data_IF_110353218848
#
_entry.id   IF_110353218848
#
_cell.length_a   1.000
_cell.length_b   1.000
_cell.length_c   1.000
_cell.angle_alpha   90.00
_cell.angle_beta   90.00
_cell.angle_gamma   90.00
#
_symmetry.space_group_name_H-M   'P 1'
#
loop_
_entity.id
_entity.type
_entity.pdbx_description
1 polymer ?
#
# COMPACT_ATOMS: atom_id res chain seq x y z
N UNK A 1 1.94 2.45 -3.82
CA UNK A 1 0.26 1.73 -4.01
C UNK A 1 -0.82 1.82 -2.74
N UNK A 2 -1.68 1.87 -3.11
CA UNK A 2 -3.14 2.10 -2.69
C UNK A 2 -3.90 1.32 -2.36
N UNK A 3 -4.93 1.21 -1.48
CA UNK A 3 -6.15 -0.03 -1.47
C UNK A 3 -7.46 1.19 -1.63
N UNK A 4 -7.98 0.77 -2.29
CA UNK A 4 -9.50 2.01 -2.97
C UNK A 4 -10.61 0.85 -2.42
N UNK A 5 -11.80 1.88 -2.37
CA UNK A 5 -13.05 1.40 -3.05
C UNK A 5 -14.01 1.26 -1.46
N UNK A 6 -12.99 2.60 -0.20
CA UNK A 6 -13.69 2.96 0.95
C UNK A 6 -15.03 3.81 0.36
N UNK A 7 -16.21 3.39 1.81
CA UNK A 7 -17.46 3.70 1.73
C UNK A 7 -17.10 5.85 2.46
N UNK A 8 -16.31 5.33 3.14
CA UNK A 8 -16.20 6.38 4.47
C UNK A 8 -15.20 7.62 3.71
N UNK A 9 -14.34 7.00 2.88
CA UNK A 9 -13.24 7.88 2.15
C UNK A 9 -12.96 6.63 0.97
N UNK A 10 -12.52 7.41 -0.17
CA UNK A 10 -12.82 6.61 -1.02
C UNK A 10 -11.44 5.67 -1.22
N UNK A 11 -10.13 5.98 -0.50
CA UNK A 11 -8.99 5.32 -0.11
C UNK A 11 -8.81 4.92 1.15
N UNK A 12 -8.56 3.42 1.40
CA UNK A 12 -8.27 3.29 2.82
C UNK A 12 -7.20 3.60 2.91
N UNK A 13 -5.91 3.32 2.17
CA UNK A 13 -4.46 3.51 2.65
C UNK A 13 -3.85 3.85 0.83
N UNK A 14 -2.64 4.82 1.12
CA UNK A 14 -1.61 5.08 0.26
C UNK A 14 -0.19 5.54 0.54
N UNK A 15 0.33 4.97 -0.26
CA UNK A 15 1.65 5.40 0.47
C UNK A 15 2.35 5.92 -0.94
N UNK A 16 2.96 7.04 -0.45
CA UNK A 16 3.68 8.13 -1.12
C UNK A 16 4.75 8.36 -0.74
N UNK A 17 6.06 8.97 -1.67
CA UNK A 17 7.74 9.30 -1.66
C UNK A 17 7.51 10.53 -1.51
N UNK A 18 7.95 10.87 -0.22
CA UNK A 18 8.41 12.09 -0.27
C UNK A 18 9.65 12.43 0.06
N UNK A 19 10.95 13.52 -0.82
CA UNK A 19 12.38 13.43 -0.40
C UNK A 19 13.12 12.16 0.28
N UNK A 20 12.52 11.37 -0.06
CA UNK A 20 13.67 9.86 -0.22
C UNK A 20 12.98 8.97 0.71
N UNK A 21 11.50 9.62 1.01
CA UNK A 21 11.08 9.16 2.36
C UNK A 21 9.72 8.21 1.75
N UNK A 22 9.39 7.03 2.00
CA UNK A 22 7.80 6.50 2.09
C UNK A 22 7.21 6.58 3.10
N UNK A 23 6.09 7.69 2.69
CA UNK A 23 5.00 7.43 3.84
C UNK A 23 3.57 6.88 3.27
N UNK A 24 2.81 6.99 4.62
CA UNK A 24 1.39 6.79 5.24
C UNK A 24 0.60 7.76 4.71
N UNK A 25 0.37 8.04 3.50
CA UNK A 25 0.02 9.33 2.95
C UNK A 25 0.60 10.84 2.86
N UNK A 26 0.89 11.29 4.34
CA UNK A 26 1.87 12.25 4.33
C UNK A 26 2.61 12.12 5.54
N UNK A 27 2.40 11.18 6.41
CA UNK A 27 2.93 10.90 7.52
C UNK A 27 2.14 9.96 8.36
N UNK A 28 2.32 8.95 9.25
CA UNK A 28 4.24 8.64 9.15
C UNK A 28 5.09 8.83 8.47
N UNK A 29 6.41 8.33 8.16
CA UNK A 29 7.08 7.52 7.77
C UNK A 29 7.21 6.06 8.09
N UNK A 30 7.21 5.28 7.09
CA UNK A 30 7.32 4.10 7.49
C UNK A 30 8.70 3.00 6.82
N UNK A 31 9.77 4.21 5.94
CA UNK A 31 10.90 3.60 5.40
C UNK A 31 11.73 5.36 5.17
N UNK A 32 13.21 4.92 4.97
CA UNK A 32 14.09 6.46 4.51
C UNK A 32 14.71 5.94 3.88
N UNK A 33 15.06 6.95 2.89
CA UNK A 33 16.03 6.32 1.98
C UNK A 33 16.39 5.64 0.48
N UNK A 34 14.63 5.65 -0.13
CA UNK A 34 13.94 4.73 -0.81
C UNK A 34 14.51 4.85 -2.06
N UNK A 35 15.30 5.55 -2.55
CA UNK A 35 15.55 5.98 -4.09
C UNK A 35 16.84 4.86 -3.96
N UNK A 36 17.04 3.67 -5.42
CA UNK A 36 17.94 3.02 -5.84
C UNK A 36 17.90 2.04 -5.71
N UNK A 37 17.24 1.55 -4.44
CA UNK A 37 16.71 0.37 -3.68
C UNK A 37 16.10 -0.40 -3.78
N UNK A 38 16.02 -1.96 -3.70
CA UNK A 38 14.92 -2.94 -3.67
C UNK A 38 15.08 -2.48 -1.97
N UNK A 39 13.01 -2.58 -1.56
CA UNK A 39 12.84 -3.17 -0.45
C UNK A 39 10.98 -4.02 -0.77
N UNK A 40 11.12 -4.74 0.51
CA UNK A 40 9.66 -5.27 -0.09
C UNK A 40 8.45 -4.74 0.86
N UNK A 41 7.57 -4.57 0.39
CA UNK A 41 6.32 -3.85 0.61
C UNK A 41 5.12 -4.78 1.05
N UNK A 42 4.70 -5.04 2.04
CA UNK A 42 3.48 -6.03 1.93
C UNK A 42 2.10 -4.87 2.41
N UNK A 43 0.99 -4.94 2.29
CA UNK A 43 0.32 -4.51 2.07
C UNK A 43 -1.30 -5.25 2.98
N UNK A 44 -1.58 -5.55 3.55
CA UNK A 44 -2.84 -6.44 4.65
C UNK A 44 -3.70 -5.47 4.84
N UNK A 45 -5.06 -5.53 4.10
CA UNK A 45 -6.22 -4.70 4.62
C UNK A 45 -7.28 -5.98 5.21
N UNK A 46 -7.63 -6.03 5.94
CA UNK A 46 -8.78 -6.66 7.07
C UNK A 46 -9.60 -5.79 6.78
N UNK A 47 -10.80 -6.41 5.84
CA UNK A 47 -12.19 -5.88 6.00
C UNK A 47 -12.74 -5.71 6.82
N UNK A 48 -13.09 -7.42 7.87
CA UNK A 48 -13.56 -7.62 8.63
C UNK A 48 -13.34 -7.29 10.34
N UNK A 49 -11.80 -7.31 10.40
CA UNK A 49 -11.27 -6.16 11.27
C UNK A 49 -11.34 -4.43 11.23
N UNK A 50 -11.80 -4.05 10.08
CA UNK A 50 -11.99 -2.37 9.46
C UNK A 50 -10.88 -1.88 9.75
N UNK A 51 -9.40 -2.51 9.80
CA UNK A 51 -7.91 -1.99 9.85
C UNK A 51 -7.19 -2.24 8.21
N UNK A 52 -6.00 -1.42 8.38
CA UNK A 52 -4.68 -1.89 7.04
C UNK A 52 -3.78 -1.92 7.84
N UNK A 53 -2.67 -2.93 7.82
CA UNK A 53 -1.36 -2.84 7.77
C UNK A 53 -0.35 -2.87 6.91
N UNK A 54 0.98 -1.94 7.16
CA UNK A 54 1.74 -2.00 6.31
C UNK A 54 3.35 -2.78 6.99
N UNK A 55 3.83 -3.57 6.07
CA UNK A 55 5.11 -4.06 6.36
C UNK A 55 6.29 -3.59 5.47
N UNK A 56 7.39 -3.35 5.89
CA UNK A 56 8.39 -3.11 5.13
C UNK A 56 9.96 -3.95 5.56
N UNK A 57 10.39 -4.76 4.88
CA UNK A 57 10.90 -6.03 4.45
C UNK A 57 10.55 -6.88 5.48
N UNK A 58 9.38 -7.27 5.78
CA UNK A 58 9.03 -8.03 7.02
C UNK A 58 8.51 -7.55 8.39
N UNK A 59 9.09 -6.42 8.70
CA UNK A 59 8.36 -5.70 10.13
C UNK A 59 7.43 -4.79 9.67
N UNK A 60 6.62 -4.89 10.29
CA UNK A 60 5.19 -3.91 10.62
C UNK A 60 5.60 -2.66 10.86
N UNK A 61 5.00 -1.61 10.23
CA UNK A 61 5.42 -0.52 10.09
C UNK A 61 4.25 0.50 10.62
N UNK A 62 3.33 0.19 10.08
CA UNK A 62 1.88 0.89 10.14
C UNK A 62 0.86 0.27 10.30
N UNK A 63 0.11 0.56 11.36
CA UNK A 63 -1.62 0.02 11.51
C UNK A 63 -2.22 1.11 11.66
N UNK A 64 -3.56 1.17 11.27
CA UNK A 64 -4.30 2.07 11.13
C UNK A 64 -5.55 1.63 10.40
N UNK A 65 -7.09 2.45 10.53
CA UNK A 65 -8.12 2.20 10.23
C UNK A 65 -8.47 1.98 8.84
N UNK A 66 -9.70 0.90 8.53
CA UNK A 66 -9.97 0.79 7.17
C UNK A 66 -11.05 2.09 6.67
N UNK A 67 -11.82 2.05 6.20
CA UNK A 67 -12.42 3.31 5.40
C UNK A 67 -13.96 2.45 4.99
N UNK A 68 -14.10 1.42 5.39
CA UNK A 68 -15.65 1.27 5.00
C UNK A 68 -15.60 0.07 3.95
N UNK A 69 -17.06 0.14 3.28
CA UNK A 69 -16.91 -0.68 1.91
C UNK A 69 -16.52 -2.15 1.61
N UNK A 70 -17.45 -2.97 1.36
CA UNK A 70 -17.48 -4.54 0.31
C UNK A 70 -16.38 -4.70 -0.45
N UNK A 71 -16.15 -3.72 -1.44
CA UNK A 71 -15.58 -3.96 -2.56
C UNK A 71 -13.96 -3.30 -2.26
N UNK A 72 -13.21 -3.39 -2.33
CA UNK A 72 -11.66 -3.16 -2.37
C UNK A 72 -10.94 -3.56 -3.41
N UNK A 73 -9.53 -2.85 -3.91
CA UNK A 73 -8.91 -3.21 -5.02
C UNK A 73 -7.76 -2.61 -4.41
N UNK A 74 -6.52 -3.16 -4.76
CA UNK A 74 -5.07 -2.67 -4.64
C UNK A 74 -5.06 -2.29 -6.08
N UNK A 75 -4.30 -1.06 -6.12
CA UNK A 75 -3.65 -0.33 -7.18
C UNK A 75 -2.01 -0.09 -6.35
N UNK A 76 -1.04 -0.55 -7.32
CA UNK A 76 0.64 -0.18 -7.49
C UNK A 76 1.00 0.27 -8.86
N UNK A 77 2.16 1.50 -8.59
CA UNK A 77 3.16 2.27 -9.32
C UNK A 77 3.08 3.73 -9.10
N UNK A 78 3.14 4.54 -10.39
CA UNK A 78 3.40 5.86 -10.00
C UNK A 78 1.72 6.54 -10.00
N UNK A 79 1.70 7.26 -8.89
CA UNK A 79 0.28 8.06 -9.30
C UNK A 79 1.07 9.62 -8.90
N UNK A 80 0.70 10.21 -9.74
CA UNK A 80 1.24 11.47 -9.95
C UNK A 80 0.25 12.63 -8.85
N UNK A 81 1.02 13.22 -7.92
CA UNK A 81 -0.07 14.05 -6.82
C UNK A 81 0.27 15.64 -6.97
N UNK A 82 -0.70 16.56 -6.20
CA UNK A 82 -0.09 18.09 -6.21
C UNK A 82 1.53 18.08 -5.77
N UNK A 83 2.38 18.92 -6.40
CA UNK A 83 3.75 18.92 -6.23
C UNK A 83 4.61 17.93 -7.22
N UNK A 84 3.87 17.16 -7.72
CA UNK A 84 4.57 16.00 -8.32
C UNK A 84 6.39 16.48 -9.23
N UNK A 85 6.90 15.32 -9.30
CA UNK A 85 8.51 15.77 -9.59
C UNK A 85 8.14 15.51 -11.24
N UNK A 86 9.03 16.05 -12.30
CA UNK A 86 8.84 15.95 -13.18
C UNK A 86 9.07 14.87 -13.71
N UNK A 87 9.82 13.89 -13.11
CA UNK A 87 10.05 12.96 -13.47
C UNK A 87 10.01 11.41 -12.52
N UNK A 88 8.85 10.19 -12.67
CA UNK A 88 8.53 9.84 -10.71
C UNK A 88 8.18 8.37 -12.00
N UNK A 89 9.10 7.84 -11.34
CA UNK A 89 9.46 6.26 -11.86
C UNK A 89 9.25 5.19 -10.81
N UNK A 90 8.80 4.26 -10.41
CA UNK A 90 8.62 3.14 -9.70
C UNK A 90 8.86 1.36 -10.69
N UNK A 91 9.66 1.13 -9.84
CA UNK A 91 10.05 -0.33 -10.39
C UNK A 91 9.65 -1.64 -9.72
N UNK A 92 8.36 -2.37 -10.15
CA UNK A 92 8.11 -3.47 -9.52
C UNK A 92 8.52 -4.79 -9.61
N UNK A 93 8.82 -5.98 -9.25
CA UNK A 93 8.77 -7.30 -9.62
C UNK A 93 8.33 -8.29 -8.36
N UNK A 94 8.05 -9.44 -8.67
CA UNK A 94 8.01 -10.12 -7.67
C UNK A 94 5.99 -9.48 -6.94
N UNK A 95 5.57 -9.12 -7.97
CA UNK A 95 3.95 -8.91 -7.16
C UNK A 95 2.90 -10.21 -7.12
N UNK A 96 2.35 -10.19 -5.99
CA UNK A 96 1.27 -11.13 -5.50
C UNK A 96 0.43 -10.50 -4.92
N UNK A 97 -0.70 -10.66 -5.36
CA UNK A 97 -1.99 -10.24 -4.89
C UNK A 97 -2.49 -11.34 -4.29
N UNK A 98 -3.01 -12.01 -2.66
CA UNK A 98 -3.30 -12.72 -2.26
C UNK A 98 -4.36 -12.22 -1.52
N UNK A 99 -5.84 -13.01 -1.50
CA UNK A 99 -6.90 -13.11 -0.53
C UNK A 99 -6.59 -14.39 0.31
N UNK A 100 -7.40 -14.19 1.34
CA UNK A 100 -7.39 -15.13 2.76
C UNK A 100 -8.78 -15.83 2.11
N UNK A 101 -8.97 -16.74 1.57
CA UNK A 101 -9.40 -17.57 1.13
C UNK A 101 -10.06 -18.86 2.54
N UNK A 102 -11.29 -18.64 3.07
CA UNK A 102 -11.20 -19.36 4.51
C UNK A 102 -10.78 -21.24 4.16
N UNK A 103 -11.01 -21.51 2.68
CA UNK A 103 -10.90 -22.68 1.56
C UNK A 103 -10.26 -22.67 0.41
N UNK A 104 -8.70 -22.66 1.09
CA UNK A 104 -7.65 -22.69 -0.24
C UNK A 104 -6.57 -21.92 -0.67
N UNK A 105 -6.02 -21.64 -0.86
CA UNK A 105 -4.62 -20.84 -1.47
C UNK A 105 -5.06 -20.72 -3.15
N UNK A 106 -5.52 -19.80 -3.98
CA UNK A 106 -5.54 -20.06 -4.81
C UNK A 106 -4.48 -19.01 -5.81
N UNK A 107 -3.48 -18.77 -5.98
CA UNK A 107 -2.36 -18.19 -6.67
C UNK A 107 -3.05 -18.25 -7.96
N UNK A 108 -3.16 -16.73 -8.01
CA UNK A 108 -3.22 -16.45 -9.80
C UNK A 108 -2.11 -16.14 -10.33
N UNK A 109 -1.33 -16.81 -11.17
CA UNK A 109 -0.19 -17.12 -11.94
C UNK A 109 -0.56 -15.89 -12.87
#
# INVERSE_FOLDING_TARGET
>A
MQVFGGSSRATTIMLRVYSANLTVYRSPTVLENVYNRWFNVNVIHDVGASNVKVYIDGVQKYEGSGAGGNNHYFKFGVYAEDGASHRMESRWRQIRVLWKNSTKLDIIR
#
